data_IF_134077135581
#
_entry.id   IF_134077135581
#
_cell.length_a   1.000
_cell.length_b   1.000
_cell.length_c   1.000
_cell.angle_alpha   90.00
_cell.angle_beta   90.00
_cell.angle_gamma   90.00
#
_symmetry.space_group_name_H-M   'P 1'
#
loop_
_entity.id
_entity.type
_entity.pdbx_description
1 polymer ?
#
# COMPACT_ATOMS: atom_id res chain seq x y z
N UNK A 1 12.62 -0.51 -13.28
CA UNK A 1 12.39 -0.22 -12.05
C UNK A 1 10.62 -0.09 -11.47
N UNK A 2 9.93 0.25 -12.06
CA UNK A 2 8.28 0.46 -11.46
C UNK A 2 7.71 -1.07 -10.78
N UNK A 3 8.53 -2.00 -11.46
CA UNK A 3 8.00 -3.43 -11.48
C UNK A 3 8.78 -4.10 -10.20
N UNK A 4 10.04 -3.10 -9.72
CA UNK A 4 10.34 -4.53 -8.29
C UNK A 4 9.62 -3.58 -7.25
N UNK A 5 9.00 -2.65 -6.89
CA UNK A 5 8.90 -1.40 -5.87
C UNK A 5 7.56 -2.16 -5.53
N UNK A 6 6.92 -1.93 -6.51
CA UNK A 6 5.34 -2.65 -6.07
C UNK A 6 5.37 -4.35 -5.50
N UNK A 7 6.18 -5.33 -5.62
CA UNK A 7 6.05 -6.53 -4.79
C UNK A 7 6.34 -6.16 -3.45
N UNK A 8 7.47 -5.55 -3.06
CA UNK A 8 7.55 -4.99 -1.68
C UNK A 8 6.87 -4.47 -0.94
N UNK A 9 6.28 -3.73 -2.12
CA UNK A 9 5.19 -2.94 -1.04
C UNK A 9 4.02 -3.64 -1.13
N UNK A 10 3.64 -4.44 -1.96
CA UNK A 10 2.38 -5.23 -1.71
C UNK A 10 2.69 -6.83 -0.81
N UNK A 11 3.73 -6.81 -0.49
CA UNK A 11 4.50 -7.63 0.63
C UNK A 11 4.06 -7.13 2.09
N UNK A 12 4.52 -6.04 1.99
CA UNK A 12 4.51 -5.06 3.12
C UNK A 12 2.39 -4.55 3.61
N UNK A 13 1.90 -4.36 2.55
CA UNK A 13 0.70 -3.85 2.56
C UNK A 13 0.13 -5.59 2.91
N UNK A 14 0.38 -6.65 2.33
CA UNK A 14 0.30 -8.12 2.89
C UNK A 14 0.20 -8.31 4.55
N UNK A 15 1.82 -8.06 5.01
CA UNK A 15 1.74 -8.17 6.19
C UNK A 15 0.98 -7.68 7.10
N UNK A 16 0.46 -6.32 6.70
CA UNK A 16 -0.10 -5.23 7.61
C UNK A 16 -1.70 -5.86 7.90
N UNK A 17 -1.99 -6.72 6.95
CA UNK A 17 -3.52 -7.25 7.30
C UNK A 17 -3.74 -8.23 7.92
N UNK A 18 -2.99 -9.18 7.83
CA UNK A 18 -2.75 -10.14 8.68
C UNK A 18 -2.43 -10.47 10.40
N UNK A 19 -1.90 -9.17 10.77
CA UNK A 19 -1.00 -8.85 12.04
C UNK A 19 -1.75 -8.44 12.52
N UNK A 20 -3.17 -7.32 13.00
CA UNK A 20 -3.38 -6.70 13.89
C UNK A 20 -5.08 -6.50 13.90
N UNK A 21 -5.45 -7.59 13.88
CA UNK A 21 -7.31 -7.19 14.22
C UNK A 21 -7.63 -7.57 15.68
N UNK A 22 -6.05 -7.32 16.75
CA UNK A 22 -6.75 -7.15 18.05
C UNK A 22 -5.96 -6.08 18.76
N UNK A 23 -5.37 -4.96 17.99
CA UNK A 23 -4.52 -4.33 18.68
C UNK A 23 -4.67 -3.05 19.28
N UNK A 24 -5.51 -2.54 18.48
CA UNK A 24 -6.40 -0.78 18.55
C UNK A 24 -7.29 -0.38 20.15
N UNK A 25 -6.79 0.38 20.54
CA UNK A 25 -7.87 1.56 21.35
C UNK A 25 -8.72 2.42 21.04
N UNK A 26 -9.80 1.37 20.55
CA UNK A 26 -10.85 1.92 19.57
C UNK A 26 -12.25 1.41 20.31
N UNK A 27 -13.32 2.66 20.31
CA UNK A 27 -14.28 2.86 20.98
C UNK A 27 -15.23 1.09 20.88
N UNK A 28 -16.35 1.09 21.52
CA UNK A 28 -17.22 0.10 21.93
C UNK A 28 -17.88 -0.17 20.15
N UNK A 29 -17.28 -0.97 19.64
CA UNK A 29 -18.31 -1.08 18.60
C UNK A 29 -18.62 -2.91 18.95
N UNK A 30 -20.26 -3.36 18.75
CA UNK A 30 -20.25 -3.96 18.92
C UNK A 30 -19.86 -5.59 18.14
N UNK A 31 -19.90 -6.40 18.52
CA UNK A 31 -19.12 -7.43 18.42
C UNK A 31 -19.72 -7.73 17.25
N UNK A 32 -21.01 -7.71 17.21
CA UNK A 32 -22.21 -7.80 15.21
C UNK A 32 -21.22 -7.41 14.05
N UNK A 33 -21.03 -6.30 14.10
CA UNK A 33 -20.63 -4.90 13.56
C UNK A 33 -18.91 -4.85 13.01
N UNK A 34 -18.24 -5.72 14.35
CA UNK A 34 -16.77 -6.03 14.28
C UNK A 34 -16.76 -7.36 13.56
N UNK A 35 -17.90 -8.39 13.68
CA UNK A 35 -17.07 -9.57 12.92
C UNK A 35 -17.71 -8.94 11.64
N UNK A 36 -18.60 -8.16 11.14
CA UNK A 36 -18.70 -8.01 9.70
C UNK A 36 -17.81 -7.40 9.01
N UNK A 37 -17.44 -6.18 9.55
CA UNK A 37 -16.29 -5.42 8.87
C UNK A 37 -14.93 -6.53 9.28
N UNK A 38 -14.59 -7.11 10.64
CA UNK A 38 -13.50 -8.58 9.80
C UNK A 38 -13.78 -9.23 8.90
N UNK A 39 -15.06 -9.61 8.83
CA UNK A 39 -15.57 -10.81 7.05
C UNK A 39 -15.04 -9.89 5.74
N UNK A 40 -15.43 -8.42 5.85
CA UNK A 40 -15.52 -7.69 4.75
C UNK A 40 -13.73 -7.56 4.46
N UNK A 41 -13.03 -7.01 5.50
CA UNK A 41 -11.91 -6.73 5.04
C UNK A 41 -11.20 -8.36 4.86
N UNK A 42 -11.12 -9.15 5.72
CA UNK A 42 -10.99 -10.61 4.69
C UNK A 42 -11.00 -11.15 3.76
N UNK A 43 -11.78 -10.58 3.10
CA UNK A 43 -12.44 -11.09 1.21
C UNK A 43 -11.61 -9.93 0.44
N UNK A 44 -11.69 -8.72 1.02
CA UNK A 44 -10.48 -7.52 0.68
C UNK A 44 -9.22 -8.21 0.43
N UNK A 45 -8.58 -8.54 1.48
CA UNK A 45 -7.09 -9.37 1.93
C UNK A 45 -7.45 -10.53 1.01
N UNK A 46 -8.22 -11.39 0.89
CA UNK A 46 -7.60 -12.43 -0.34
C UNK A 46 -8.05 -12.10 -1.77
N UNK A 47 -8.57 -10.83 -1.98
CA UNK A 47 -8.38 -10.53 -3.58
C UNK A 47 -7.69 -9.48 -3.47
N UNK A 48 -6.60 -9.10 -2.52
CA UNK A 48 -5.27 -7.84 -2.87
C UNK A 48 -4.35 -9.51 -3.16
N UNK A 49 -4.67 -10.68 -2.20
CA UNK A 49 -3.18 -11.62 -2.35
C UNK A 49 -3.47 -12.46 -4.07
N UNK A 50 -4.94 -12.59 -4.42
CA UNK A 50 -4.93 -12.86 -5.59
C UNK A 50 -4.43 -11.91 -6.53
N UNK A 51 -4.65 -10.64 -6.66
CA UNK A 51 -3.94 -9.43 -7.46
C UNK A 51 -2.04 -9.66 -7.24
N UNK A 52 -1.91 -9.95 -6.14
CA UNK A 52 -0.60 -9.60 -5.84
C UNK A 52 -0.03 -11.28 -6.37
N UNK A 53 -0.55 -12.16 -6.01
CA UNK A 53 0.07 -13.58 -6.85
C UNK A 53 -0.13 -13.86 -8.56
N UNK A 54 -1.03 -12.38 -9.30
CA UNK A 54 -1.36 -12.55 -10.62
C UNK A 54 -0.22 -11.73 -11.01
N UNK A 55 -0.16 -10.45 -10.15
CA UNK A 55 1.35 -9.43 -10.68
C UNK A 55 2.74 -10.20 -10.43
N UNK A 56 2.75 -11.22 -9.66
CA UNK A 56 4.22 -12.01 -9.24
C UNK A 56 4.38 -12.84 -10.52
N UNK A 57 3.38 -13.27 -10.80
CA UNK A 57 3.05 -14.81 -11.80
C UNK A 57 3.39 -14.13 -13.64
N UNK A 58 2.63 -12.98 -13.94
CA UNK A 58 2.88 -11.80 -14.84
C UNK A 58 4.67 -11.38 -14.75
N UNK A 59 5.05 -11.14 -13.87
CA UNK A 59 6.48 -10.76 -13.83
C UNK A 59 7.67 -11.32 -14.08
N UNK A 60 7.27 -13.22 -13.87
CA UNK A 60 8.47 -14.05 -13.94
C UNK A 60 8.22 -14.70 -15.51
N UNK A 61 7.06 -14.24 -16.25
CA UNK A 61 6.50 -14.92 -17.63
C UNK A 61 6.43 -14.02 -18.70
N UNK A 62 6.44 -12.66 -18.42
CA UNK A 62 5.93 -11.31 -18.98
C UNK A 62 5.99 -11.46 -20.61
N UNK A 63 7.50 -11.78 -21.26
CA UNK A 63 7.67 -12.13 -22.31
C UNK A 63 7.07 -13.16 -22.83
N UNK A 64 6.69 -14.34 -22.45
CA UNK A 64 6.39 -15.74 -22.57
C UNK A 64 4.43 -15.34 -22.91
N UNK A 65 4.14 -14.80 -22.13
CA UNK A 65 2.64 -14.33 -21.84
C UNK A 65 1.76 -13.52 -22.53
N UNK A 66 2.10 -12.67 -23.85
CA UNK A 66 1.68 -12.20 -24.65
C UNK A 66 0.39 -11.83 -24.57
N UNK A 67 -0.77 -12.66 -24.68
CA UNK A 67 -2.13 -11.97 -24.75
C UNK A 67 -2.70 -12.11 -23.29
N UNK A 68 -2.41 -13.51 -22.78
CA UNK A 68 -2.44 -13.84 -21.54
C UNK A 68 -2.00 -12.44 -20.56
N UNK A 69 -0.79 -12.19 -20.95
CA UNK A 69 -0.73 -10.85 -20.04
C UNK A 69 -1.89 -9.97 -19.68
N UNK A 70 -2.23 -9.44 -20.58
CA UNK A 70 -3.19 -8.83 -20.49
C UNK A 70 -4.37 -9.06 -20.19
N UNK A 71 -5.13 -10.79 -19.97
CA UNK A 71 -5.68 -11.32 -19.29
C UNK A 71 -5.44 -11.11 -17.65
N UNK A 72 -4.50 -11.49 -17.95
CA UNK A 72 -4.05 -11.24 -15.83
C UNK A 72 -3.49 -9.84 -15.27
N UNK A 73 -3.67 -8.81 -16.45
CA UNK A 73 -3.42 -7.57 -15.52
C UNK A 73 -5.13 -7.27 -15.12
N UNK A 74 -6.09 -7.57 -15.68
CA UNK A 74 -7.39 -6.99 -16.16
C UNK A 74 -8.01 -7.97 -14.89
N UNK A 75 -7.65 -9.25 -15.16
CA UNK A 75 -8.10 -10.12 -13.75
C UNK A 75 -7.57 -9.25 -12.39
N UNK A 76 -6.34 -8.95 -12.33
CA UNK A 76 -6.06 -8.31 -10.87
C UNK A 76 -6.34 -6.96 -10.84
N UNK A 77 -6.62 -6.36 -11.46
CA UNK A 77 -7.11 -4.93 -11.23
C UNK A 77 -8.58 -5.46 -10.65
N UNK A 78 -9.41 -6.13 -11.12
CA UNK A 78 -10.65 -6.49 -10.97
C UNK A 78 -10.68 -7.09 -9.48
N UNK A 79 -9.85 -7.73 -9.13
CA UNK A 79 -9.45 -8.11 -7.62
C UNK A 79 -9.34 -6.99 -6.90
N UNK A 80 -8.67 -6.23 -7.25
CA UNK A 80 -8.28 -5.03 -5.90
C UNK A 80 -9.40 -3.66 -6.37
N UNK A 81 -10.32 -3.93 -7.38
CA UNK A 81 -11.71 -3.10 -7.21
C UNK A 81 -12.44 -3.74 -6.40
N UNK A 82 -12.87 -5.31 -6.40
CA UNK A 82 -13.42 -5.88 -5.50
C UNK A 82 -12.98 -5.35 -4.08
N UNK A 83 -11.64 -5.55 -3.54
CA UNK A 83 -11.23 -5.62 -2.53
C UNK A 83 -11.45 -3.90 -2.07
N UNK A 84 -11.10 -2.97 -2.84
CA UNK A 84 -11.48 -1.44 -2.12
C UNK A 84 -12.90 -1.51 -2.22
N UNK A 85 -14.33 -2.14 -2.65
CA UNK A 85 -15.53 -1.97 -2.89
C UNK A 85 -15.75 -2.92 -1.15
N UNK A 86 -15.23 -3.48 -0.92
CA UNK A 86 -15.51 -4.61 0.08
C UNK A 86 -14.53 -3.67 1.65
N UNK A 87 -13.96 -2.98 1.01
CA UNK A 87 -13.25 -2.10 2.24
C UNK A 87 -13.56 -0.79 2.47
N UNK A 88 -14.66 -0.38 1.33
CA UNK A 88 -15.44 0.88 1.65
C UNK A 88 -16.81 0.58 2.23
N UNK A 89 -17.23 -0.95 2.11
CA UNK A 89 -18.44 -1.31 3.01
C UNK A 89 -18.21 -1.82 4.72
N UNK A 90 -17.21 -1.76 4.66
CA UNK A 90 -16.39 -1.51 6.26
C UNK A 90 -16.06 -0.15 6.74
N UNK A 91 -15.80 0.18 6.10
CA UNK A 91 -15.56 2.20 6.45
C UNK A 91 -16.84 2.60 6.62
N UNK A 92 -18.14 1.89 5.83
CA UNK A 92 -19.56 2.44 6.04
C UNK A 92 -19.72 2.03 7.25
N UNK A 93 -19.44 1.17 7.68
CA UNK A 93 -20.33 0.11 8.82
C UNK A 93 -18.91 1.23 10.02
N UNK A 94 -17.62 1.15 9.54
CA UNK A 94 -17.09 1.76 10.97
C UNK A 94 -15.83 2.67 10.41
N UNK A 95 -16.07 4.14 10.36
CA UNK A 95 -15.34 4.71 9.82
C UNK A 95 -14.07 5.28 10.55
N UNK A 96 -13.74 4.93 11.89
CA UNK A 96 -12.72 5.41 12.69
C UNK A 96 -11.47 4.04 12.84
N UNK A 97 -12.01 2.73 12.18
CA UNK A 97 -11.53 1.36 11.85
C UNK A 97 -10.15 1.66 11.24
N UNK A 98 -8.87 2.13 12.09
CA UNK A 98 -7.58 2.12 11.28
C UNK A 98 -7.24 1.37 10.39
N UNK A 99 -7.28 -0.22 10.86
CA UNK A 99 -7.58 -1.65 9.52
C UNK A 99 -8.25 -1.24 8.26
N UNK A 100 -9.63 -0.68 8.60
CA UNK A 100 -10.42 -0.31 7.31
C UNK A 100 -9.49 0.62 6.30
N UNK A 101 -9.24 2.12 7.25
CA UNK A 101 -8.54 3.05 6.37
C UNK A 101 -7.03 2.52 6.12
N UNK A 102 -6.56 1.53 6.37
CA UNK A 102 -5.33 1.11 6.23
C UNK A 102 -5.61 0.14 4.18
N UNK A 103 -6.94 -0.51 4.35
CA UNK A 103 -7.30 -1.44 3.25
C UNK A 103 -7.70 -0.81 2.19
N UNK A 104 -7.79 0.78 2.45
CA UNK A 104 -8.20 1.57 1.46
C UNK A 104 -7.28 1.94 0.48
N UNK A 105 -6.34 2.63 1.48
CA UNK A 105 -5.12 3.11 1.73
C UNK A 105 -4.19 2.39 0.38
N UNK A 106 -4.17 0.76 0.84
CA UNK A 106 -3.22 -0.27 0.11
C UNK A 106 -4.25 -0.21 -1.56
N UNK A 107 -5.24 -0.60 -1.75
CA UNK A 107 -5.94 -0.71 -2.64
C UNK A 107 -5.85 0.45 -3.59
N UNK A 108 -6.47 1.79 -3.02
CA UNK A 108 -6.07 3.01 -3.61
C UNK A 108 -4.64 3.35 -4.42
N UNK A 109 -3.56 2.41 -3.76
CA UNK A 109 -2.17 3.09 -3.70
C UNK A 109 -2.27 1.69 -5.28
N UNK A 110 -2.36 0.41 -5.10
CA UNK A 110 -2.62 -0.32 -6.53
C UNK A 110 -3.46 -0.36 -7.45
N UNK A 111 -4.29 0.72 -7.55
CA UNK A 111 -5.28 1.44 -8.56
C UNK A 111 -4.18 2.62 -9.18
N UNK A 112 -3.30 3.31 -8.44
CA UNK A 112 -2.43 4.28 -9.15
C UNK A 112 -3.13 5.37 -8.73
N UNK A 113 -4.08 5.64 -7.58
CA UNK A 113 -4.71 6.64 -7.04
C UNK A 113 -3.69 7.18 -5.73
N UNK A 114 -2.39 7.59 -5.86
CA UNK A 114 -1.76 8.46 -5.06
C UNK A 114 -1.91 9.07 -4.32
N UNK A 115 -3.19 10.20 -4.31
CA UNK A 115 -3.77 10.82 -3.39
C UNK A 115 -4.10 10.53 -2.32
N UNK A 116 -5.45 9.27 -2.93
CA UNK A 116 -5.92 8.89 -2.11
C UNK A 116 -5.69 7.79 -1.44
N UNK A 117 -4.88 7.11 -1.58
CA UNK A 117 -3.76 6.45 -0.61
C UNK A 117 -3.13 7.00 0.36
N UNK A 118 -2.32 8.28 0.11
CA UNK A 118 -1.75 9.52 1.06
C UNK A 118 -2.86 9.87 1.91
N UNK A 119 -4.21 10.00 1.52
CA UNK A 119 -5.13 10.72 2.55
C UNK A 119 -5.57 9.12 3.28
N UNK A 120 -6.14 8.67 2.68
CA UNK A 120 -6.25 6.96 3.87
C UNK A 120 -5.43 6.84 4.75
N UNK A 121 -3.96 6.49 4.26
CA UNK A 121 -2.56 5.95 4.91
C UNK A 121 -2.79 7.24 6.41
N UNK A 122 -2.94 8.69 6.35
CA UNK A 122 -2.53 9.58 6.85
C UNK A 122 -3.56 8.95 8.57
N UNK A 123 -4.60 8.96 7.31
CA UNK A 123 -5.96 8.40 8.74
C UNK A 123 -6.04 7.66 9.35
N UNK A 124 -4.73 6.24 8.78
CA UNK A 124 -4.65 5.17 9.38
C UNK A 124 -3.97 5.55 10.79
N UNK A 125 -2.54 6.00 10.23
CA UNK A 125 -1.43 6.60 11.52
C UNK A 125 -2.09 7.34 12.82
N UNK A 126 -3.04 8.10 12.05
CA UNK A 126 -3.86 9.97 13.06
C UNK A 126 -4.88 8.48 14.08
N UNK A 127 -5.20 7.39 13.90
CA UNK A 127 -6.27 6.42 13.96
C UNK A 127 -5.82 5.46 15.02
N UNK A 128 -4.53 5.30 14.80
CA UNK A 128 -3.72 4.32 15.72
C UNK A 128 -1.92 4.26 15.29
N UNK A 129 -1.41 4.47 16.06
CA UNK A 129 -0.07 4.03 16.32
C UNK A 129 0.53 2.99 15.79
N UNK A 130 -0.44 1.73 15.88
CA UNK A 130 0.24 0.35 16.06
C UNK A 130 0.40 0.00 14.44
N UNK A 131 0.48 0.70 13.40
CA UNK A 131 0.34 0.10 12.11
C UNK A 131 1.36 1.14 11.84
N UNK A 132 2.29 1.22 11.63
CA UNK A 132 3.50 1.92 10.78
C UNK A 132 3.90 1.52 9.39
N UNK A 133 3.12 0.38 8.94
CA UNK A 133 3.06 0.00 7.39
C UNK A 133 2.11 0.67 6.72
N UNK A 134 1.09 2.21 7.59
CA UNK A 134 0.69 3.19 6.95
C UNK A 134 1.72 3.98 6.09
N UNK A 135 3.07 4.15 6.61
CA UNK A 135 4.31 4.53 6.32
C UNK A 135 4.97 4.68 4.85
N UNK A 136 4.97 3.21 4.83
CA UNK A 136 4.84 2.29 3.87
C UNK A 136 4.32 2.40 2.38
N UNK A 137 2.84 3.18 2.69
CA UNK A 137 2.00 2.82 1.67
C UNK A 137 2.27 4.60 1.34
N UNK A 138 2.82 5.60 2.03
CA UNK A 138 2.74 6.75 2.03
C UNK A 138 3.94 7.14 0.83
N UNK A 139 5.02 6.22 1.43
CA UNK A 139 6.64 6.64 0.82
C UNK A 139 6.37 6.08 -0.83
N UNK A 140 5.42 4.60 -0.75
CA UNK A 140 5.21 4.63 -2.12
C UNK A 140 4.42 5.05 -3.23
N UNK A 141 2.84 6.24 -2.35
CA UNK A 141 2.52 6.67 -3.12
C UNK A 141 3.64 8.08 -3.84
N UNK A 142 4.09 8.93 -2.70
CA UNK A 142 4.63 9.75 -3.22
C UNK A 142 5.82 9.51 -4.31
N UNK A 143 6.30 8.44 -4.46
CA UNK A 143 7.35 7.76 -4.82
C UNK A 143 6.84 7.57 -6.13
N UNK A 144 5.18 7.04 -6.56
CA UNK A 144 4.44 7.06 -8.10
C UNK A 144 4.25 8.58 -8.32
N UNK A 145 3.87 9.59 -7.13
CA UNK A 145 3.39 11.01 -7.75
C UNK A 145 5.08 11.78 -8.64
N UNK A 146 6.03 11.11 -7.97
CA UNK A 146 7.77 11.58 -8.53
C UNK A 146 7.57 11.10 -9.65
N UNK A 147 7.49 9.94 -9.94
CA UNK A 147 7.62 9.39 -11.37
C UNK A 147 6.59 9.68 -12.55
N UNK A 148 5.47 10.30 -12.35
CA UNK A 148 4.60 11.03 -13.26
C UNK A 148 4.84 12.36 -13.31
N UNK A 149 5.63 12.93 -12.34
CA UNK A 149 6.07 14.32 -12.45
C UNK A 149 7.16 14.79 -13.61
N UNK A 150 6.79 15.90 -14.29
CA UNK A 150 7.63 16.27 -15.20
C UNK A 150 8.63 17.24 -15.09
N UNK A 151 8.26 18.51 -13.96
CA UNK A 151 8.67 19.61 -13.30
C UNK A 151 10.04 19.03 -12.25
N UNK A 152 11.39 19.17 -12.73
CA UNK A 152 12.00 18.83 -11.62
C UNK A 152 11.89 19.24 -9.91
N UNK A 153 11.30 19.88 -9.95
CA UNK A 153 11.52 20.46 -8.52
C UNK A 153 10.34 19.95 -7.56
N UNK A 154 9.19 19.76 -8.57
CA UNK A 154 8.07 18.93 -7.75
C UNK A 154 8.47 17.67 -7.67
N UNK A 155 9.08 17.31 -8.60
CA UNK A 155 9.98 16.02 -8.45
C UNK A 155 10.40 15.40 -7.32
N UNK A 156 11.59 16.73 -7.45
CA UNK A 156 12.35 16.38 -6.26
C UNK A 156 12.14 16.63 -5.13
N UNK A 157 10.79 17.19 -5.12
CA UNK A 157 9.78 17.42 -3.47
C UNK A 157 9.18 16.15 -3.25
N UNK A 158 8.61 15.27 -3.95
CA UNK A 158 8.26 14.08 -3.86
C UNK A 158 8.89 12.83 -3.97
N UNK A 159 9.78 13.29 -4.58
CA UNK A 159 11.15 11.93 -3.68
C UNK A 159 11.48 12.32 -2.50
N UNK A 160 11.28 13.54 -1.83
CA UNK A 160 12.13 13.72 -0.58
C UNK A 160 10.96 13.29 0.19
N UNK A 161 9.59 13.72 0.58
CA UNK A 161 8.99 13.53 1.02
C UNK A 161 8.67 11.34 0.86
N UNK A 162 8.77 11.27 -0.06
CA UNK A 162 9.60 9.82 -0.07
C UNK A 162 9.89 8.55 1.09
N UNK A 163 10.96 9.49 0.30
CA UNK A 163 12.49 9.42 1.77
C UNK A 163 11.73 9.50 2.96
N UNK A 164 11.27 10.33 3.11
CA UNK A 164 10.84 10.74 4.90
C UNK A 164 9.88 9.66 5.38
N UNK A 165 9.03 9.34 4.39
CA UNK A 165 7.81 8.29 5.01
C UNK A 165 8.57 6.68 5.07
N UNK A 166 9.77 6.09 4.32
CA UNK A 166 10.51 5.16 4.20
C UNK A 166 11.07 5.00 5.75
N UNK A 167 12.39 6.83 6.19
CA UNK A 167 12.49 7.21 7.24
C UNK A 167 11.50 6.45 8.42
N UNK A 168 10.36 7.07 8.64
CA UNK A 168 9.90 7.08 9.78
C UNK A 168 9.31 5.78 9.43
N UNK A 169 8.89 4.90 8.68
CA UNK A 169 8.53 3.46 9.23
C UNK A 169 9.94 2.88 9.59
N UNK A 170 11.16 2.96 9.23
CA UNK A 170 12.49 2.48 9.75
C UNK A 170 12.76 3.01 10.78
N UNK A 171 12.39 3.94 11.48
CA UNK A 171 12.32 4.36 12.41
C UNK A 171 11.28 3.66 13.78
N UNK A 172 10.06 3.05 13.30
CA UNK A 172 9.07 2.74 14.23
C UNK A 172 9.27 1.25 14.40
N UNK A 173 10.22 0.81 13.42
CA UNK A 173 10.09 -0.93 13.18
C UNK A 173 11.63 -1.09 12.12
N UNK A 174 12.50 -0.70 13.06
CA UNK A 174 14.11 -1.15 12.55
C UNK A 174 14.18 -2.44 12.40
N UNK A 175 13.83 -3.47 12.82
CA UNK A 175 14.09 -4.80 13.06
C UNK A 175 13.16 -5.37 11.85
N UNK A 176 12.45 -4.71 11.19
CA UNK A 176 11.32 -5.00 10.05
C UNK A 176 11.81 -6.23 8.91
N UNK A 177 11.79 -6.86 8.38
CA UNK A 177 12.37 -7.52 7.06
C UNK A 177 12.51 -6.67 6.19
N UNK A 178 12.12 -5.43 5.81
CA UNK A 178 11.72 -4.90 4.70
C UNK A 178 12.57 -3.93 5.00
N UNK A 179 12.90 -3.42 6.08
CA UNK A 179 13.76 -2.75 6.29
C UNK A 179 15.43 -2.98 5.64
N UNK A 180 15.89 -3.48 5.14
CA UNK A 180 17.27 -3.59 4.02
C UNK A 180 16.75 -2.78 2.73
N UNK A 181 15.42 -3.37 2.19
CA UNK A 181 15.19 -2.89 1.07
C UNK A 181 14.48 -1.09 1.21
N UNK A 182 14.04 -0.81 1.97
CA UNK A 182 13.75 0.62 1.75
C UNK A 182 14.63 0.79 2.29
N UNK A 183 15.95 0.95 2.77
CA UNK A 183 17.35 1.50 2.61
C UNK A 183 17.43 1.50 1.52
N UNK A 184 17.49 1.27 0.87
CA UNK A 184 18.14 0.29 -0.93
C UNK A 184 17.26 1.22 -1.40
N UNK A 185 16.01 1.47 -1.19
CA UNK A 185 14.66 2.26 -2.29
C UNK A 185 15.37 3.87 -1.76
N UNK A 186 16.02 4.50 -0.98
CA UNK A 186 16.08 5.65 -0.32
C UNK A 186 17.36 5.86 -0.93
N UNK A 187 18.50 4.78 -0.78
CA UNK A 187 19.52 5.23 -1.92
C UNK A 187 19.51 5.51 -3.65
N UNK A 188 18.77 4.81 -3.64
CA UNK A 188 18.23 4.94 -5.23
C UNK A 188 17.56 6.10 -5.34
N UNK A 189 16.83 6.63 -4.79
CA UNK A 189 16.31 8.11 -4.91
C UNK A 189 16.58 8.97 -4.36
N UNK A 190 17.93 9.06 -3.43
CA UNK A 190 19.02 9.83 -3.52
C UNK A 190 19.76 10.01 -4.74
N UNK A 191 20.23 8.91 -5.24
CA UNK A 191 20.99 9.20 -6.62
C UNK A 191 20.05 9.34 -7.52
N UNK A 192 18.90 9.57 -7.60
CA UNK A 192 18.11 9.98 -8.69
C UNK A 192 17.90 11.58 -8.35
N UNK A 193 17.88 12.01 -7.53
CA UNK A 193 17.77 13.49 -6.93
C UNK A 193 18.78 13.75 -7.01
N UNK A 194 20.27 13.35 -7.09
CA UNK A 194 21.50 13.66 -7.63
C UNK A 194 22.10 14.36 -8.80
N UNK A 195 21.45 13.30 -10.06
CA UNK A 195 21.31 13.28 -11.52
C UNK A 195 20.24 14.46 -12.10
N UNK A 196 19.48 15.07 -11.36
CA UNK A 196 18.37 15.86 -12.03
C UNK A 196 18.63 17.21 -11.14
N UNK A 197 20.17 17.20 -10.78
CA UNK A 197 20.74 18.74 -10.87
C UNK A 197 21.41 18.95 -12.00
#
# INVERSE_FOLDING_TARGET
MKRFLLCTIVSVLLAAVGCGLTGGRQTRMDETTRAQVETLLSDAETHMNYAAQGQGFMRRFSPELGKNAKILEESARLNIQFALDKSYEAYNLEPRWAPTNHAIAACELALGNSDRAIEFARRTLYLSDDRPEAWVIIGAAYLEKAQKEQDPREKKREYEKAINAYENFIKERPEHMSVPFLQTTIEIIKEKIKKER
#
